data_IF_846136569155
#
_entry.id   IF_846136569155
#
_cell.length_a   1.000
_cell.length_b   1.000
_cell.length_c   1.000
_cell.angle_alpha   90.00
_cell.angle_beta   90.00
_cell.angle_gamma   90.00
#
_symmetry.space_group_name_H-M   'P 1'
#
loop_
_entity.id
_entity.type
_entity.pdbx_description
1 polymer ?
#
# COMPACT_ATOMS: atom_id res chain seq x y z
N UNK A 1 0.29 0.71 -3.80
CA UNK A 1 0.44 -0.15 -2.33
C UNK A 1 0.12 -1.78 -2.64
N UNK A 2 0.64 -2.42 -2.20
CA UNK A 2 1.06 -3.82 -2.99
C UNK A 2 1.06 -4.96 -1.27
N UNK A 3 1.39 -6.20 -1.75
CA UNK A 3 1.50 -7.21 -1.13
C UNK A 3 2.84 -7.60 -0.42
N UNK A 4 2.73 -8.25 0.72
CA UNK A 4 4.13 -8.83 0.86
C UNK A 4 5.14 -9.46 0.56
N UNK A 5 6.38 -9.17 -0.15
CA UNK A 5 7.30 -10.05 -0.82
C UNK A 5 7.91 -11.06 -0.17
N UNK A 6 8.67 -10.44 0.49
CA UNK A 6 9.51 -10.99 1.22
C UNK A 6 9.04 -11.22 3.18
N UNK A 7 7.92 -10.61 3.24
CA UNK A 7 7.52 -9.97 4.55
C UNK A 7 7.75 -11.27 5.60
N UNK A 8 8.72 -11.06 6.58
CA UNK A 8 9.51 -12.19 7.35
C UNK A 8 8.93 -11.28 8.73
N UNK A 9 7.85 -10.65 9.40
CA UNK A 9 7.99 -9.52 10.46
C UNK A 9 8.08 -10.78 11.71
N UNK A 10 9.17 -10.21 12.73
CA UNK A 10 9.98 -9.40 13.52
C UNK A 10 9.33 -8.42 14.57
N UNK A 11 8.19 -8.08 14.41
CA UNK A 11 7.59 -7.35 15.24
C UNK A 11 6.16 -8.31 16.09
N UNK A 12 6.39 -9.33 16.28
CA UNK A 12 5.70 -9.87 17.21
C UNK A 12 4.62 -9.62 18.22
N UNK A 13 3.63 -9.66 17.86
CA UNK A 13 2.32 -9.52 18.54
C UNK A 13 2.03 -9.73 19.75
N UNK A 14 3.61 -10.59 20.33
CA UNK A 14 3.77 -10.93 21.63
C UNK A 14 5.25 -10.20 21.84
N UNK A 15 5.06 -9.18 22.71
CA UNK A 15 6.81 -8.34 23.15
C UNK A 15 7.06 -9.85 24.25
N UNK A 16 8.67 -9.68 23.81
CA UNK A 16 9.54 -11.27 24.62
C UNK A 16 8.80 -11.19 26.25
N UNK A 17 7.89 -10.52 26.88
CA UNK A 17 7.68 -10.65 28.11
C UNK A 17 5.88 -11.29 28.36
N UNK A 18 5.29 -11.53 27.07
CA UNK A 18 4.26 -12.10 27.60
C UNK A 18 3.46 -13.58 28.25
N UNK A 19 3.03 -13.47 29.02
CA UNK A 19 2.85 -14.68 29.89
C UNK A 19 1.61 -15.27 28.68
N UNK A 20 1.50 -16.53 28.41
CA UNK A 20 0.47 -17.53 27.85
C UNK A 20 -0.29 -17.37 27.16
N UNK A 21 -0.80 -15.94 27.28
CA UNK A 21 -2.18 -15.80 26.72
C UNK A 21 -1.60 -15.64 24.99
N UNK A 22 -0.93 -14.77 24.47
CA UNK A 22 -0.68 -14.27 22.96
C UNK A 22 -0.91 -15.52 22.33
N UNK A 23 -1.81 -15.66 21.58
CA UNK A 23 -2.09 -17.25 20.87
C UNK A 23 -1.06 -16.18 19.73
N UNK A 24 -0.57 -16.91 18.79
CA UNK A 24 1.02 -16.78 17.59
C UNK A 24 -0.34 -17.08 16.46
N UNK A 25 -1.53 -17.39 16.63
CA UNK A 25 -2.38 -17.51 15.17
C UNK A 25 -2.59 -16.37 14.43
N UNK A 26 -2.35 -14.93 14.94
CA UNK A 26 -2.29 -14.10 13.80
C UNK A 26 -1.28 -12.99 13.58
N UNK A 27 0.19 -13.72 14.03
CA UNK A 27 1.32 -13.20 13.96
C UNK A 27 2.21 -14.17 12.78
N UNK A 28 3.31 -13.34 12.39
CA UNK A 28 4.01 -13.58 11.07
C UNK A 28 3.76 -14.24 9.83
N UNK A 29 2.28 -13.80 9.46
CA UNK A 29 2.13 -13.98 8.10
C UNK A 29 2.23 -12.44 6.98
N UNK A 30 2.64 -13.23 5.63
CA UNK A 30 2.93 -12.51 4.71
C UNK A 30 1.86 -10.95 4.49
N UNK A 31 0.71 -11.91 4.88
CA UNK A 31 -0.59 -10.83 4.21
C UNK A 31 -1.17 -10.16 5.41
N UNK A 32 -2.14 -9.22 4.65
CA UNK A 32 -3.10 -8.58 5.69
C UNK A 32 -4.41 -8.62 5.75
N UNK A 33 -5.04 -9.69 5.04
CA UNK A 33 -6.03 -10.09 4.98
C UNK A 33 -6.92 -10.45 6.97
N UNK A 34 -6.93 -9.51 7.54
CA UNK A 34 -7.34 -9.79 9.12
C UNK A 34 -8.06 -10.43 9.28
N UNK A 35 -9.14 -11.13 8.72
CA UNK A 35 -10.45 -11.99 8.98
C UNK A 35 -10.32 -13.76 8.05
N UNK A 36 -8.71 -13.70 7.58
CA UNK A 36 -8.79 -14.55 7.01
C UNK A 36 -7.58 -15.09 6.77
N UNK A 37 -6.71 -15.18 7.55
CA UNK A 37 -5.63 -16.07 7.83
C UNK A 37 -5.96 -17.32 8.04
N UNK A 38 -7.20 -17.83 8.18
CA UNK A 38 -7.27 -19.46 7.84
C UNK A 38 -7.50 -20.09 6.73
N UNK A 39 -7.72 -19.35 5.80
CA UNK A 39 -7.92 -19.87 4.47
C UNK A 39 -6.67 -19.21 3.39
N UNK A 40 -6.17 -17.95 3.68
CA UNK A 40 -5.23 -16.98 2.41
C UNK A 40 -4.76 -16.31 3.66
N UNK A 41 -3.15 -16.40 3.98
CA UNK A 41 -2.11 -15.42 5.10
C UNK A 41 -1.25 -15.27 4.37
N UNK A 42 -1.20 -15.38 2.96
CA UNK A 42 -0.40 -14.63 2.15
C UNK A 42 -0.47 -12.78 1.57
N UNK A 43 -2.02 -13.14 1.21
CA UNK A 43 -2.20 -12.12 0.61
C UNK A 43 -2.06 -10.86 0.85
N UNK A 44 -2.50 -9.01 0.59
CA UNK A 44 -2.43 -7.99 0.62
C UNK A 44 -4.27 -7.79 0.17
N UNK A 45 -4.79 -6.98 1.04
CA UNK A 45 -5.80 -6.39 0.20
C UNK A 45 -6.14 -5.55 -0.93
N UNK A 46 -5.24 -5.38 -1.11
CA UNK A 46 -5.61 -4.24 -2.58
C UNK A 46 -5.37 -5.16 -3.69
N UNK A 47 -4.09 -6.43 -3.61
CA UNK A 47 -4.03 -7.47 -4.34
C UNK A 47 -4.77 -8.95 -4.37
N UNK A 48 -5.60 -9.05 -3.45
CA UNK A 48 -6.50 -10.32 -3.39
C UNK A 48 -8.00 -9.71 -3.54
N UNK A 49 -8.40 -8.37 -4.10
CA UNK A 49 -9.34 -7.57 -4.58
C UNK A 49 -9.47 -8.15 -6.19
N UNK A 50 -8.81 -8.08 -6.64
CA UNK A 50 -8.88 -8.98 -8.32
C UNK A 50 -6.96 -9.11 -8.58
N UNK A 51 -6.77 -10.52 -7.92
CA UNK A 51 -5.18 -10.95 -8.21
C UNK A 51 -4.85 -11.13 -9.74
N UNK A 52 -5.64 -11.82 -10.27
CA UNK A 52 -5.57 -11.35 -11.84
C UNK A 52 -5.23 -10.50 -12.72
N UNK A 53 -6.03 -9.39 -12.25
CA UNK A 53 -6.01 -7.73 -12.80
C UNK A 53 -4.41 -7.39 -12.25
N UNK A 54 -3.79 -7.58 -10.87
CA UNK A 54 -2.66 -7.32 -10.45
C UNK A 54 -1.76 -7.99 -11.21
N UNK A 55 -2.00 -9.23 -11.15
CA UNK A 55 -0.70 -10.55 -12.43
C UNK A 55 -0.32 -9.40 -13.94
N UNK A 56 -1.72 -8.70 -14.42
CA UNK A 56 -1.81 -8.13 -16.24
C UNK A 56 -1.13 -7.04 -15.79
N UNK A 57 -1.19 -6.49 -14.40
CA UNK A 57 -0.09 -4.75 -14.68
C UNK A 57 0.98 -4.86 -14.29
N UNK A 58 1.65 -6.02 -13.25
CA UNK A 58 2.69 -6.19 -12.99
C UNK A 58 4.15 -6.79 -14.46
N UNK A 59 2.95 -7.82 -15.20
CA UNK A 59 3.23 -8.27 -16.30
C UNK A 59 3.22 -7.78 -17.59
N UNK A 60 2.63 -6.32 -17.65
CA UNK A 60 2.51 -5.52 -18.93
C UNK A 60 3.65 -4.84 -19.55
N UNK A 61 4.75 -4.83 -19.05
CA UNK A 61 6.42 -4.36 -19.32
C UNK A 61 5.61 -2.51 -19.16
N UNK A 62 4.83 -2.31 -18.41
CA UNK A 62 4.74 -1.33 -18.05
C UNK A 62 5.87 -1.25 -16.92
N UNK A 63 7.36 0.02 -16.47
CA UNK A 63 7.73 0.18 -15.00
C UNK A 63 7.10 0.16 -14.00
N UNK A 64 7.22 -0.23 -13.28
CA UNK A 64 6.11 -0.65 -12.04
C UNK A 64 6.86 -0.26 -10.88
N UNK A 65 6.76 0.22 -9.75
CA UNK A 65 7.71 0.83 -8.54
C UNK A 65 6.23 -0.09 -7.26
N UNK A 66 6.72 -0.89 -6.56
CA UNK A 66 5.80 -1.62 -5.87
C UNK A 66 6.50 -0.98 -4.27
N UNK A 67 5.33 -0.73 -3.10
CA UNK A 67 5.76 -0.60 -1.61
C UNK A 67 4.55 -1.58 -0.99
N UNK A 68 5.86 -2.29 -0.81
CA UNK A 68 4.80 -3.49 -0.01
C UNK A 68 4.53 -3.71 1.25
N UNK A 69 4.26 -4.78 2.07
CA UNK A 69 3.73 -4.41 3.46
C UNK A 69 5.18 -4.62 4.00
N UNK A 70 6.67 -5.27 3.46
CA UNK A 70 7.40 -5.54 4.02
C UNK A 70 8.43 -3.94 4.73
N UNK A 71 8.04 -2.93 3.57
CA UNK A 71 8.61 -1.64 3.87
C UNK A 71 7.48 -0.98 4.73
N UNK A 72 6.11 -0.96 4.51
CA UNK A 72 5.46 -0.06 5.44
C UNK A 72 5.17 -0.47 6.85
N UNK A 73 5.54 -2.00 7.14
CA UNK A 73 5.80 -2.84 8.27
C UNK A 73 6.99 -1.77 9.13
N UNK A 74 8.33 -1.48 8.54
CA UNK A 74 9.32 -0.90 9.14
C UNK A 74 9.11 1.02 8.92
N UNK A 75 7.60 1.62 9.02
CA UNK A 75 7.40 2.82 9.53
C UNK A 75 5.84 3.08 9.95
N UNK A 76 5.74 2.28 11.51
CA UNK A 76 4.72 2.83 11.97
C UNK A 76 4.23 3.67 12.45
N UNK A 77 3.01 4.12 12.50
CA UNK A 77 2.60 5.22 13.35
C UNK A 77 2.85 5.47 15.19
N UNK A 78 4.12 6.01 15.27
CA UNK A 78 4.56 6.09 16.80
C UNK A 78 3.30 6.53 17.42
N UNK A 79 3.58 6.81 18.30
CA UNK A 79 2.80 7.85 19.63
C UNK A 79 3.73 9.53 19.23
N UNK A 80 4.85 8.99 19.35
CA UNK A 80 5.75 10.38 19.34
C UNK A 80 5.58 11.29 18.05
N UNK A 81 5.40 10.76 17.01
CA UNK A 81 4.42 11.01 15.76
C UNK A 81 3.41 11.69 15.58
N UNK A 82 2.54 10.56 16.00
CA UNK A 82 1.54 11.16 16.31
C UNK A 82 1.02 12.61 17.52
N UNK A 83 1.85 12.84 18.25
CA UNK A 83 2.13 14.04 19.50
C UNK A 83 2.29 15.28 18.23
N UNK A 84 3.91 14.57 17.72
CA UNK A 84 4.27 16.19 16.96
C UNK A 84 3.21 16.35 16.12
N UNK A 85 2.64 15.96 15.43
CA UNK A 85 1.75 15.91 13.90
C UNK A 85 0.62 16.67 14.99
N UNK A 86 -0.10 16.09 16.09
CA UNK A 86 -1.06 16.94 17.07
C UNK A 86 -0.40 18.77 17.20
N UNK A 87 0.43 19.10 17.39
CA UNK A 87 1.32 19.93 17.58
C UNK A 87 1.53 20.78 16.12
N UNK A 88 1.79 20.42 15.37
CA UNK A 88 2.40 20.74 13.82
C UNK A 88 1.11 20.99 13.10
N UNK A 89 0.17 21.41 13.15
CA UNK A 89 -1.13 21.89 12.26
C UNK A 89 -1.19 23.31 12.12
N UNK A 90 -0.12 23.85 11.08
CA UNK A 90 -0.55 25.02 10.47
C UNK A 90 -1.36 25.47 9.03
N UNK A 91 -1.60 24.67 8.58
CA UNK A 91 -2.76 24.57 7.67
C UNK A 91 -4.04 24.06 8.00
N UNK A 92 -4.69 23.97 7.28
CA UNK A 92 -6.16 23.49 7.25
C UNK A 92 -6.20 22.02 6.92
N UNK A 93 -5.11 21.75 5.87
CA UNK A 93 -4.89 20.05 5.26
C UNK A 93 -3.94 19.90 6.54
N UNK A 94 -3.27 20.38 6.92
CA UNK A 94 -2.57 19.22 8.19
C UNK A 94 -3.65 19.42 9.10
N UNK A 95 -4.38 20.28 10.05
CA UNK A 95 -5.58 19.89 10.80
C UNK A 95 -6.54 18.76 10.36
N UNK A 96 -7.30 18.70 8.79
CA UNK A 96 -8.06 17.87 8.38
C UNK A 96 -7.28 16.21 8.24
N UNK A 97 -5.98 16.50 7.63
CA UNK A 97 -5.18 14.78 7.61
C UNK A 97 -5.16 14.46 9.04
N UNK A 98 -4.75 15.07 10.22
CA UNK A 98 -4.49 14.87 11.81
C UNK A 98 -6.04 14.63 12.16
N UNK A 99 -6.84 15.61 11.54
CA UNK A 99 -8.38 14.50 12.35
C UNK A 99 -9.23 13.34 11.76
N UNK A 100 -8.67 12.70 10.31
CA UNK A 100 -8.65 11.43 9.84
C UNK A 100 -8.35 10.78 10.18
N UNK A 101 -6.52 10.84 10.71
CA UNK A 101 -5.88 10.16 11.51
C UNK A 101 -6.08 9.64 12.95
N UNK A 102 -6.32 10.64 13.74
CA UNK A 102 -7.37 10.60 14.91
C UNK A 102 -8.44 9.71 15.14
N UNK A 103 -9.69 9.97 14.14
CA UNK A 103 -10.48 9.26 14.07
C UNK A 103 -10.43 7.62 13.52
N UNK A 104 -9.10 7.47 12.53
CA UNK A 104 -8.63 5.87 12.48
C UNK A 104 -7.93 5.33 13.87
N UNK A 105 -7.01 6.13 14.85
CA UNK A 105 -7.00 5.69 16.04
C UNK A 105 -7.96 5.45 16.54
N UNK A 106 -8.96 6.59 16.94
CA UNK A 106 -10.18 6.20 17.64
C UNK A 106 -11.02 4.91 17.38
N UNK A 107 -11.08 4.77 16.09
CA UNK A 107 -12.11 3.75 16.23
C UNK A 107 -10.95 2.45 15.26
N UNK A 108 -9.94 2.21 16.06
CA UNK A 108 -9.30 0.91 15.59
C UNK A 108 -9.09 -0.29 16.62
N UNK A 109 -9.21 -0.91 16.02
CA UNK A 109 -9.85 -2.51 16.41
C UNK A 109 -9.47 -2.82 17.48
N UNK A 110 -8.07 -2.78 17.87
CA UNK A 110 -7.07 -3.21 18.90
C UNK A 110 -6.71 -1.72 19.55
N UNK A 111 -6.13 -2.13 20.82
CA UNK A 111 -5.70 -0.84 21.78
C UNK A 111 -4.19 -1.13 21.17
N UNK A 112 -3.63 -1.29 19.88
CA UNK A 112 -2.31 -2.03 19.30
C UNK A 112 -2.02 -0.62 18.41
N UNK A 113 -2.94 0.66 17.85
CA UNK A 113 -2.65 1.24 16.67
C UNK A 113 -1.52 1.74 16.71
N UNK A 114 -1.06 1.93 17.78
CA UNK A 114 1.16 2.90 17.48
C UNK A 114 1.90 1.68 16.97
N UNK A 115 1.06 0.45 17.29
CA UNK A 115 2.19 -0.75 16.52
C UNK A 115 1.87 -1.40 15.16
N UNK A 116 0.44 -1.44 15.13
CA UNK A 116 -0.61 -1.83 13.84
C UNK A 116 -0.85 -1.24 12.70
N UNK A 117 -1.00 0.28 13.09
CA UNK A 117 -1.28 0.65 11.98
C UNK A 117 0.11 1.46 10.94
N UNK A 118 -0.38 1.54 10.05
CA UNK A 118 0.74 1.98 8.49
C UNK A 118 0.26 3.19 8.02
N UNK A 119 0.80 4.10 7.82
CA UNK A 119 0.47 5.08 6.82
C UNK A 119 1.07 4.70 5.38
N UNK A 120 0.46 3.70 4.48
CA UNK A 120 0.84 2.52 4.05
C UNK A 120 0.40 3.60 2.40
N UNK A 121 -0.23 4.25 2.20
CA UNK A 121 -0.23 4.90 0.89
C UNK A 121 0.37 6.30 0.85
N UNK A 122 0.21 6.91 1.82
CA UNK A 122 0.64 8.27 2.37
C UNK A 122 2.26 7.94 2.03
N UNK A 123 2.73 7.26 2.49
CA UNK A 123 4.78 6.43 2.53
C UNK A 123 4.51 6.25 0.72
N UNK A 124 3.74 5.61 0.24
CA UNK A 124 3.80 4.90 -1.03
C UNK A 124 3.83 6.68 -2.10
N UNK A 125 3.20 7.57 -1.83
CA UNK A 125 3.16 8.83 -2.52
C UNK A 125 3.82 9.52 -1.90
N UNK A 126 4.92 9.14 -0.86
CA UNK A 126 6.23 10.23 -0.78
C UNK A 126 6.84 9.33 -1.89
N UNK A 127 7.10 8.15 -1.59
CA UNK A 127 8.50 7.49 -2.73
C UNK A 127 7.90 7.95 -4.25
N UNK A 128 6.44 7.61 -4.84
CA UNK A 128 6.44 8.49 -5.74
C UNK A 128 7.16 9.61 -6.07
N UNK A 129 6.65 10.65 -5.24
CA UNK A 129 6.77 11.89 -5.03
C UNK A 129 8.57 12.23 -5.06
N UNK A 130 9.39 11.41 -4.87
CA UNK A 130 11.07 11.48 -4.64
C UNK A 130 11.05 10.97 -5.89
N UNK A 131 10.66 10.31 -5.79
CA UNK A 131 10.92 9.68 -7.88
C UNK A 131 10.58 10.76 -9.43
N UNK A 132 9.34 11.17 -8.64
CA UNK A 132 8.97 12.41 -9.53
C UNK A 132 9.66 13.47 -9.24
N UNK A 133 10.70 14.24 -8.21
CA UNK A 133 11.53 14.86 -8.40
C UNK A 133 12.41 14.76 -8.82
N UNK A 134 13.11 13.81 -8.64
CA UNK A 134 14.45 13.72 -8.61
C UNK A 134 14.93 12.68 -10.31
N UNK A 135 14.93 12.95 -11.65
CA UNK A 135 14.73 12.60 -12.66
C UNK A 135 15.89 12.28 -13.36
N UNK A 136 17.04 12.83 -12.49
CA UNK A 136 18.63 12.54 -13.20
C UNK A 136 18.80 11.34 -11.86
N UNK A 137 18.22 10.81 -11.34
CA UNK A 137 18.46 9.28 -10.38
C UNK A 137 18.88 8.12 -11.34
N UNK A 138 20.24 8.33 -11.71
CA UNK A 138 20.11 6.78 -12.75
C UNK A 138 20.66 5.97 -11.65
N UNK A 139 20.37 5.46 -10.29
CA UNK A 139 21.15 5.25 -9.71
C UNK A 139 19.39 4.36 -8.87
N UNK A 140 18.57 5.18 -9.34
CA UNK A 140 17.12 4.73 -8.72
C UNK A 140 16.95 4.86 -7.05
N UNK A 141 17.50 5.37 -6.29
CA UNK A 141 17.53 6.01 -4.59
C UNK A 141 16.24 6.87 -4.90
N UNK A 142 15.64 6.30 -3.30
CA UNK A 142 14.53 6.82 -3.03
C UNK A 142 15.32 7.65 -1.84
N UNK A 143 14.47 9.19 -1.62
CA UNK A 143 14.98 9.99 -0.38
C UNK A 143 14.32 9.17 1.19
N UNK A 144 13.06 8.43 1.11
CA UNK A 144 12.60 7.83 2.35
C UNK A 144 12.35 5.99 1.94
N UNK A 145 13.36 5.66 1.19
CA UNK A 145 13.12 4.49 0.78
C UNK A 145 14.32 3.85 0.55
N UNK A 146 14.80 2.51 1.07
CA UNK A 146 15.97 1.93 0.42
C UNK A 146 14.62 0.92 -0.66
N UNK A 147 15.60 1.19 -2.06
CA UNK A 147 15.13 0.24 -3.47
C UNK A 147 16.04 -0.62 -3.81
N UNK A 148 15.03 -1.58 -4.25
CA UNK A 148 16.27 -2.99 -4.84
C UNK A 148 14.58 -3.18 -6.08
N UNK A 149 15.53 -3.94 -7.44
CA UNK A 149 14.78 -4.67 -8.13
C UNK A 149 14.72 -6.33 -7.56
N UNK A 150 13.20 -6.47 -7.50
CA UNK A 150 13.20 -7.93 -7.30
C UNK A 150 12.42 -8.28 -8.52
N UNK A 151 12.67 -9.62 -8.78
CA UNK A 151 11.69 -10.51 -9.80
C UNK A 151 10.58 -11.27 -8.58
N UNK A 152 9.45 -10.78 -9.09
CA UNK A 152 8.16 -11.03 -8.80
C UNK A 152 6.46 -11.58 -9.76
N UNK A 153 5.95 -12.33 -8.99
CA UNK A 153 5.29 -12.36 -9.55
C UNK A 153 3.68 -12.13 -8.39
N UNK A 154 2.66 -12.00 -9.03
CA UNK A 154 1.49 -11.96 -8.27
C UNK A 154 0.75 -13.83 -8.58
N UNK A 155 0.11 -14.37 -7.52
CA UNK A 155 0.29 -15.54 -7.14
C UNK A 155 -1.72 -15.51 -8.21
N UNK A 156 -2.23 -15.84 -8.92
CA UNK A 156 -3.99 -15.48 -9.52
C UNK A 156 -4.64 -17.36 -9.00
N UNK A 157 -3.68 -18.41 -8.78
CA UNK A 157 -4.96 -19.99 -8.28
C UNK A 157 -3.93 -20.08 -7.81
N UNK A 158 -4.52 -21.79 -7.20
CA UNK A 158 -4.16 -22.41 -6.30
C UNK A 158 -3.70 -23.82 -6.79
N UNK A 159 -3.08 -24.82 -6.59
CA UNK A 159 -2.60 -26.22 -6.63
C UNK A 159 -3.66 -26.79 -6.53
N UNK A 160 -4.00 -27.86 -6.89
CA UNK A 160 -3.07 -28.49 -8.42
C UNK A 160 -3.78 -27.58 -9.49
N UNK A 161 -2.53 -27.63 -10.69
CA UNK A 161 -3.04 -26.77 -12.04
C UNK A 161 -3.74 -27.95 -12.82
N UNK A 162 -5.04 -27.14 -13.77
CA UNK A 162 -5.16 -28.01 -14.43
C UNK A 162 -6.77 -29.22 -13.98
N UNK A 163 -6.98 -28.73 -12.93
CA UNK A 163 -7.83 -29.69 -12.37
C UNK A 163 -9.33 -28.32 -12.11
N UNK A 164 -10.38 -28.83 -12.89
CA UNK A 164 -11.79 -27.56 -12.48
C UNK A 164 -11.88 -28.44 -11.28
N UNK A 165 -12.74 -26.98 -10.36
CA UNK A 165 -13.54 -27.26 -9.65
C UNK A 165 -14.40 -26.74 -9.54
N UNK A 166 -14.62 -25.78 -10.45
CA UNK A 166 -15.93 -25.04 -10.98
C UNK A 166 -15.56 -23.56 -10.44
N UNK A 167 -14.47 -23.02 -9.10
CA UNK A 167 -13.98 -22.19 -8.76
C UNK A 167 -13.77 -21.02 -9.49
N UNK A 168 -12.90 -21.49 -10.73
CA UNK A 168 -12.01 -20.00 -11.97
C UNK A 168 -12.82 -20.04 -12.45
N UNK A 169 -13.11 -18.90 -13.14
CA UNK A 169 -14.16 -18.44 -13.89
C UNK A 169 -13.59 -18.28 -14.88
N UNK A 170 -11.94 -18.75 -15.31
CA UNK A 170 -11.19 -18.40 -16.34
C UNK A 170 -10.99 -19.64 -17.31
N UNK A 171 -11.72 -20.79 -16.62
CA UNK A 171 -11.77 -21.84 -17.22
C UNK A 171 -12.89 -23.23 -17.03
N UNK A 172 -13.74 -22.55 -15.94
CA UNK A 172 -14.76 -23.14 -15.76
C UNK A 172 -15.94 -23.21 -16.56
N UNK A 173 -16.78 -24.36 -16.98
CA UNK A 173 -17.77 -24.11 -17.87
C UNK A 173 -16.87 -23.72 -19.66
N UNK A 174 -15.99 -24.03 -19.83
CA UNK A 174 -15.18 -23.16 -21.24
C UNK A 174 -14.65 -24.40 -21.83
N UNK A 175 -14.89 -24.16 -22.95
CA UNK A 175 -14.29 -25.49 -24.23
C UNK A 175 -12.52 -24.27 -24.26
N UNK A 176 -12.49 -22.93 -24.19
CA UNK A 176 -11.72 -22.18 -24.53
C UNK A 176 -11.72 -21.01 -23.07
N UNK A 177 -10.04 -21.09 -22.63
CA UNK A 177 -9.61 -20.17 -21.44
C UNK A 177 -10.35 -18.78 -21.89
N UNK A 178 -10.65 -18.23 -20.69
CA UNK A 178 -10.22 -16.62 -20.94
C UNK A 178 -9.42 -15.54 -21.14
N UNK A 179 -8.79 -14.60 -21.96
CA UNK A 179 -7.32 -13.81 -21.49
C UNK A 179 -6.37 -14.83 -22.46
N UNK A 180 -6.98 -16.35 -23.40
CA UNK A 180 -5.62 -16.95 -23.85
C UNK A 180 -4.64 -17.97 -22.95
N UNK A 181 -5.27 -18.20 -21.31
CA UNK A 181 -5.08 -18.84 -20.63
C UNK A 181 -4.32 -19.96 -20.81
N UNK A 182 -2.97 -20.46 -20.42
CA UNK A 182 -2.35 -21.92 -20.97
C UNK A 182 -3.39 -23.24 -20.14
N UNK A 183 -3.90 -23.76 -20.61
CA UNK A 183 -4.58 -25.54 -20.08
C UNK A 183 -3.43 -25.98 -19.32
N UNK A 184 -4.06 -25.98 -18.24
CA UNK A 184 -2.63 -26.71 -17.04
C UNK A 184 -1.87 -25.72 -16.46
N UNK A 185 -1.93 -24.76 -17.07
CA UNK A 185 -0.74 -23.36 -16.71
C UNK A 185 -1.20 -23.34 -15.04
N UNK A 186 0.11 -22.03 -14.91
CA UNK A 186 -0.47 -21.50 -13.31
C UNK A 186 -1.67 -20.60 -12.61
N UNK A 187 -2.28 -20.29 -13.82
CA UNK A 187 -3.50 -19.96 -13.92
C UNK A 187 -4.42 -20.58 -13.85
N UNK A 188 -4.49 -22.21 -13.91
CA UNK A 188 -5.72 -22.67 -13.99
C UNK A 188 -6.01 -24.00 -12.60
N UNK A 189 -5.68 -23.14 -11.73
CA UNK A 189 -6.00 -23.89 -10.22
C UNK A 189 -7.34 -23.45 -9.96
N UNK A 190 -7.37 -23.54 -8.14
CA UNK A 190 -7.96 -23.61 -7.42
C UNK A 190 -8.14 -21.73 -7.20
N UNK A 191 -9.53 -21.20 -7.36
CA UNK A 191 -9.44 -19.93 -7.04
C UNK A 191 -10.36 -19.42 -5.61
N UNK A 192 -9.74 -18.93 -4.84
CA UNK A 192 -10.27 -18.60 -3.41
C UNK A 192 -11.46 -17.86 -3.63
N UNK A 193 -12.77 -18.57 -3.54
CA UNK A 193 -14.26 -18.03 -3.78
C UNK A 193 -15.07 -17.02 -2.75
N UNK A 194 -14.25 -17.15 -1.82
CA UNK A 194 -14.80 -16.29 -0.07
C UNK A 194 -13.80 -16.39 0.78
N UNK A 195 -14.16 -15.78 1.77
CA UNK A 195 -12.71 -15.82 2.71
C UNK A 195 -12.70 -16.95 3.08
N UNK A 196 -13.87 -17.35 3.92
CA UNK A 196 -13.80 -19.09 4.40
C UNK A 196 -13.92 -20.31 3.89
N UNK A 197 -13.06 -20.06 2.34
CA UNK A 197 -13.22 -21.00 1.42
C UNK A 197 -12.85 -22.45 1.71
N UNK A 198 -13.34 -23.36 1.60
CA UNK A 198 -13.16 -24.58 2.52
C UNK A 198 -12.41 -25.65 1.71
N UNK A 199 -12.06 -24.86 0.39
CA UNK A 199 -10.36 -25.57 -0.06
C UNK A 199 -9.46 -25.18 0.49
N UNK A 200 -9.12 -23.83 0.69
CA UNK A 200 -8.51 -23.45 1.15
C UNK A 200 -8.05 -23.59 2.71
N UNK A 201 -8.92 -24.02 3.71
CA UNK A 201 -8.89 -24.34 4.88
C UNK A 201 -7.93 -25.27 5.43
N UNK A 202 -6.87 -25.03 6.09
CA UNK A 202 -6.01 -26.61 6.74
C UNK A 202 -6.65 -26.34 8.29
N UNK A 203 -7.24 -28.12 8.48
CA UNK A 203 -7.64 -27.82 9.84
C UNK A 203 -6.12 -27.92 10.85
N UNK A 204 -6.50 -27.19 11.61
CA UNK A 204 -5.35 -26.71 13.16
C UNK A 204 -4.13 -26.09 12.21
N UNK A 205 -4.22 -25.64 11.05
CA UNK A 205 -2.97 -24.81 10.41
C UNK A 205 -3.22 -23.51 9.76
N UNK A 206 -1.90 -23.28 8.84
CA UNK A 206 -2.44 -22.02 8.50
C UNK A 206 -3.04 -22.50 6.99
N UNK A 207 -3.81 -21.05 6.71
CA UNK A 207 -4.62 -21.45 5.22
C UNK A 207 -3.31 -21.97 3.90
N UNK A 208 -3.87 -22.37 3.08
CA UNK A 208 -3.24 -22.79 1.97
C UNK A 208 -3.26 -22.35 0.58
N UNK A 209 -4.34 -21.30 0.59
CA UNK A 209 -4.96 -20.49 -0.70
C UNK A 209 -3.42 -19.26 -0.54
N UNK A 210 -3.07 -19.05 -1.72
CA UNK A 210 -2.25 -18.11 -2.06
C UNK A 210 -2.46 -16.46 -3.27
N UNK A 211 -3.68 -16.78 -3.24
CA UNK A 211 -4.46 -15.62 -4.11
C UNK A 211 -4.11 -14.22 -3.96
N UNK A 212 -3.03 -13.40 -4.81
CA UNK A 212 -2.77 -12.18 -4.54
C UNK A 212 -1.98 -12.26 -3.64
N UNK A 213 -0.74 -13.03 -3.62
CA UNK A 213 -0.02 -13.22 -3.14
C UNK A 213 1.30 -12.34 -4.00
N UNK A 214 1.83 -11.78 -3.54
CA UNK A 214 3.11 -11.02 -4.25
C UNK A 214 4.42 -11.92 -4.00
N UNK A 215 4.48 -13.00 -4.86
CA UNK A 215 5.63 -13.82 -5.03
C UNK A 215 6.88 -13.54 -5.06
N UNK A 216 8.19 -13.50 -4.82
CA UNK A 216 9.82 -13.22 -5.18
C UNK A 216 9.72 -14.40 -5.90
N UNK A 217 10.08 -15.07 -6.96
CA UNK A 217 10.47 -16.19 -7.52
C UNK A 217 11.63 -15.84 -8.88
N UNK A 218 12.40 -17.10 -8.59
CA UNK A 218 13.56 -17.03 -9.84
C UNK A 218 13.12 -17.81 -10.45
N UNK A 219 13.64 -17.31 -12.23
CA UNK A 219 13.33 -17.58 -13.56
C UNK A 219 12.54 -16.80 -14.15
N UNK A 220 12.03 -17.31 -15.22
CA UNK A 220 11.60 -16.85 -16.43
C UNK A 220 9.78 -16.24 -16.03
N UNK A 221 9.13 -16.48 -15.20
CA UNK A 221 7.81 -16.03 -14.42
C UNK A 221 8.10 -15.15 -13.78
N UNK A 222 9.27 -15.01 -13.50
CA UNK A 222 9.21 -13.31 -12.47
C UNK A 222 9.38 -12.15 -13.41
N UNK A 223 8.92 -10.86 -13.07
CA UNK A 223 9.23 -9.44 -13.91
C UNK A 223 9.74 -8.80 -13.17
N UNK A 224 11.22 -7.93 -13.26
CA UNK A 224 12.04 -7.31 -12.37
C UNK A 224 11.09 -5.96 -12.21
N UNK A 225 10.60 -6.00 -11.00
CA UNK A 225 10.08 -4.81 -10.30
C UNK A 225 10.72 -4.01 -9.14
N UNK A 226 10.74 -3.04 -9.40
CA UNK A 226 11.22 -2.07 -8.17
C UNK A 226 10.78 -1.97 -7.30
N UNK A 227 10.92 -2.14 -6.42
CA UNK A 227 10.46 -2.66 -5.05
C UNK A 227 10.77 -1.82 -3.65
N UNK A 228 9.98 -1.00 -2.87
CA UNK A 228 10.53 -0.52 -1.73
C UNK A 228 11.18 -1.56 -0.17
N UNK A 229 12.44 -1.63 -0.11
CA UNK A 229 12.75 -2.84 0.62
C UNK A 229 12.32 -2.34 2.91
N UNK A 230 12.72 -1.15 2.62
CA UNK A 230 12.32 -0.56 4.60
C UNK A 230 12.41 1.32 3.64
N UNK A 231 11.73 1.85 4.90
CA UNK A 231 11.63 3.20 5.07
C UNK A 231 13.11 3.55 5.89
N UNK A 232 13.61 4.60 5.10
CA UNK A 232 14.58 5.00 5.39
C UNK A 232 14.74 5.67 7.18
N UNK A 233 15.70 5.58 7.94
CA UNK A 233 15.59 6.53 9.41
C UNK A 233 16.10 7.65 9.12
N UNK A 234 15.46 8.41 10.00
CA UNK A 234 15.74 9.63 9.68
C UNK A 234 17.45 10.15 10.70
N UNK A 235 18.21 10.68 9.62
CA UNK A 235 19.44 11.00 10.10
C UNK A 235 19.69 11.82 11.14
N UNK A 236 18.70 13.60 11.28
CA UNK A 236 18.67 13.85 12.53
C UNK A 236 18.43 13.92 13.52
N UNK A 237 18.81 13.47 14.15
CA UNK A 237 19.14 13.26 15.99
C UNK A 237 18.41 14.34 16.53
N UNK A 238 18.39 15.64 16.03
CA UNK A 238 17.38 16.33 16.76
C UNK A 238 15.66 16.66 16.47
N UNK A 239 15.70 16.15 15.62
CA UNK A 239 13.84 15.49 15.26
C UNK A 239 13.31 14.25 16.22
N UNK A 240 12.40 14.28 17.01
CA UNK A 240 11.64 13.67 17.19
C UNK A 240 11.20 12.24 16.36
N UNK A 241 11.19 12.50 14.92
CA UNK A 241 10.72 11.58 14.34
C UNK A 241 11.62 10.78 13.47
N UNK A 242 11.28 9.26 13.56
CA UNK A 242 12.23 8.37 13.51
C UNK A 242 12.33 7.99 12.13
N UNK A 243 11.42 8.60 11.33
CA UNK A 243 11.67 8.34 9.41
C UNK A 243 12.16 9.67 8.43
N UNK A 244 12.41 9.53 7.79
CA UNK A 244 12.70 10.76 6.55
C UNK A 244 11.03 11.44 5.86
N UNK A 245 10.44 10.42 5.68
CA UNK A 245 9.18 10.63 5.50
C UNK A 245 8.02 11.36 6.25
N UNK A 246 8.39 10.82 7.96
CA UNK A 246 7.04 11.35 8.46
C UNK A 246 7.79 13.67 8.45
N UNK A 247 8.98 13.44 8.33
CA UNK A 247 9.96 14.69 8.59
C UNK A 247 9.02 15.52 7.34
N UNK A 248 9.40 15.28 6.12
CA UNK A 248 8.73 15.72 4.69
C UNK A 248 7.10 15.24 4.57
N UNK A 249 6.55 14.94 5.35
CA UNK A 249 5.47 14.36 5.44
C UNK A 249 4.50 15.85 6.01
N UNK A 250 5.18 15.87 7.43
CA UNK A 250 4.43 17.29 7.93
C UNK A 250 4.89 18.56 7.89
N UNK A 251 6.39 18.46 7.24
CA UNK A 251 6.54 19.87 6.42
C UNK A 251 6.00 20.04 5.31
N UNK A 252 5.31 19.59 4.52
CA UNK A 252 5.01 19.41 3.48
C UNK A 252 3.60 19.79 3.79
N UNK A 253 2.80 18.85 4.51
CA UNK A 253 1.36 19.28 4.91
C UNK A 253 1.56 20.82 5.85
N UNK A 254 2.54 21.25 6.25
CA UNK A 254 2.31 22.37 6.89
C UNK A 254 2.96 23.82 5.87
N UNK A 255 3.15 23.57 4.81
CA UNK A 255 4.14 24.68 3.89
C UNK A 255 2.50 25.47 3.53
N UNK A 256 2.52 26.75 3.34
CA UNK A 256 1.44 27.85 3.19
C UNK A 256 1.23 27.95 1.40
N UNK A 257 2.28 27.65 0.55
CA UNK A 257 2.20 26.94 -0.78
C UNK A 257 0.87 25.58 -0.89
N UNK A 258 0.29 26.30 -2.04
CA UNK A 258 -0.79 25.36 -2.37
C UNK A 258 -1.48 25.11 -1.20
N UNK A 259 -1.85 26.05 -0.22
CA UNK A 259 -2.93 25.52 0.98
C UNK A 259 -4.49 26.18 -0.01
N UNK A 260 -5.43 24.96 1.12
CA UNK A 260 -6.56 25.48 0.29
C UNK A 260 -7.62 26.92 0.88
N UNK A 261 -8.22 26.69 0.28
CA UNK A 261 -8.59 28.34 -0.03
C UNK A 261 -9.77 28.49 1.11
N UNK A 262 -10.19 27.60 1.39
CA UNK A 262 -11.41 27.41 2.45
C UNK A 262 -11.04 26.94 3.98
N UNK A 263 -12.08 27.19 4.97
CA UNK A 263 -11.83 26.95 5.92
C UNK A 263 -13.13 25.84 6.29
N UNK A 264 -12.77 24.27 6.72
CA UNK A 264 -14.00 24.05 7.62
C UNK A 264 -15.35 24.32 8.31
N UNK A 265 -14.84 25.68 8.71
CA UNK A 265 -15.79 26.36 9.51
C UNK A 265 -16.72 27.31 8.72
N UNK A 266 -16.80 27.41 7.50
CA UNK A 266 -17.31 28.51 6.70
C UNK A 266 -17.97 27.72 5.06
N UNK A 267 -17.43 26.53 4.67
CA UNK A 267 -17.94 26.25 3.48
C UNK A 267 -18.97 25.62 3.23
N UNK A 268 -20.17 25.94 3.89
CA UNK A 268 -21.89 25.48 3.41
C UNK A 268 -22.98 26.66 4.02
N UNK A 269 -22.84 27.60 3.79
CA UNK A 269 -23.83 28.25 3.89
C UNK A 269 -24.54 28.50 1.86
N UNK A 270 -24.24 28.58 1.33
CA UNK A 270 -24.53 28.70 0.03
C UNK A 270 -23.40 28.48 -1.20
N UNK A 271 -23.22 26.98 -1.28
CA UNK A 271 -22.44 26.38 -2.75
C UNK A 271 -22.68 26.65 -3.77
N UNK A 272 -21.76 27.45 -4.36
CA UNK A 272 -21.36 27.78 -5.73
C UNK A 272 -20.28 27.06 -6.19
N UNK A 273 -20.79 26.43 -7.51
CA UNK A 273 -19.29 25.27 -7.91
C UNK A 273 -18.77 26.24 -8.88
N UNK A 274 -17.67 26.81 -7.93
CA UNK A 274 -16.68 27.60 -8.97
C UNK A 274 -15.46 26.38 -9.07
N UNK A 275 -14.99 25.99 -10.06
CA UNK A 275 -14.40 25.43 -10.39
C UNK A 275 -12.90 25.87 -10.58
N UNK A 276 -11.98 25.74 -9.88
CA UNK A 276 -10.39 26.84 -9.85
C UNK A 276 -9.59 25.33 -10.39
N UNK A 277 -9.74 25.65 -11.88
CA UNK A 277 -8.20 25.19 -12.37
C UNK A 277 -6.76 25.80 -12.46
N UNK A 278 -5.76 25.25 -12.17
CA UNK A 278 -4.94 25.75 -12.11
C UNK A 278 -4.15 26.11 -13.99
N UNK A 279 -3.51 27.13 -13.93
CA UNK A 279 -3.09 27.62 -15.39
C UNK A 279 -1.63 27.17 -15.52
N UNK A 280 -1.76 26.40 -16.06
CA UNK A 280 -0.19 25.57 -16.70
C UNK A 280 0.19 26.19 -18.07
N UNK A 281 -0.45 26.83 -18.55
CA UNK A 281 0.29 27.27 -20.09
C UNK A 281 2.16 27.91 -19.64
N UNK A 282 2.87 27.21 -20.54
CA UNK A 282 3.99 27.60 -20.19
C UNK A 282 5.05 26.99 -19.38
N UNK A 283 4.43 25.93 -18.81
CA UNK A 283 5.06 24.88 -17.54
C UNK A 283 5.55 23.84 -18.29
N UNK A 284 7.04 23.24 -18.24
CA UNK A 284 6.95 22.05 -18.13
C UNK A 284 5.98 20.84 -17.01
N UNK A 285 5.40 20.32 -17.61
CA UNK A 285 4.97 18.94 -16.37
C UNK A 285 5.81 17.79 -16.51
N UNK A 286 5.87 17.05 -14.95
CA UNK A 286 6.16 16.31 -15.08
C UNK A 286 5.83 14.81 -15.63
N UNK A 287 6.21 13.54 -15.07
CA UNK A 287 5.92 12.53 -15.80
C UNK A 287 4.58 11.80 -15.33
N UNK A 288 3.77 11.48 -16.03
CA UNK A 288 2.37 11.01 -15.87
C UNK A 288 2.83 10.01 -14.83
N UNK A 289 2.17 9.52 -14.10
CA UNK A 289 1.99 8.71 -12.50
C UNK A 289 1.09 8.33 -12.29
N UNK A 290 0.67 6.73 -12.21
CA UNK A 290 -0.66 6.15 -11.89
C UNK A 290 -0.63 5.59 -10.53
N UNK A 291 -1.55 6.35 -9.51
CA UNK A 291 -1.28 5.41 -8.39
C UNK A 291 -2.78 4.59 -8.33
N UNK A 292 -2.10 3.21 -7.63
CA UNK A 292 -2.78 2.15 -7.42
C UNK A 292 -3.64 2.07 -5.63
N UNK A 293 -4.49 2.66 -5.21
CA UNK A 293 -4.79 2.79 -4.32
C UNK A 293 -6.39 2.35 -3.80
N UNK A 294 -6.61 2.25 -2.71
CA UNK A 294 -7.84 0.89 -2.54
C UNK A 294 -9.37 1.89 -2.15
N UNK A 295 -9.04 3.35 -1.94
CA UNK A 295 -10.19 4.14 -1.30
C UNK A 295 -9.82 3.95 -0.29
N UNK A 296 -8.94 3.95 0.72
CA UNK A 296 -9.46 3.92 2.52
C UNK A 296 -9.28 5.60 2.73
N UNK A 297 -9.53 5.54 3.95
CA UNK A 297 -9.35 6.74 4.72
C UNK A 297 -8.40 6.82 4.36
N UNK A 298 -7.03 6.49 4.59
CA UNK A 298 -5.59 6.94 4.59
C UNK A 298 -5.41 7.48 3.15
N UNK A 299 -5.93 7.11 1.91
CA UNK A 299 -5.95 7.47 0.71
C UNK A 299 -6.20 8.76 0.91
N UNK A 300 -7.20 9.87 1.47
CA UNK A 300 -7.44 11.26 0.93
C UNK A 300 -6.73 11.86 2.27
N UNK A 301 -6.08 11.16 2.80
CA UNK A 301 -4.42 11.91 3.40
C UNK A 301 -3.16 12.11 2.20
N UNK A 302 -2.96 10.59 2.01
CA UNK A 302 -1.96 10.76 0.50
C UNK A 302 -2.37 11.94 -0.16
N UNK A 303 -3.44 12.19 -0.55
CA UNK A 303 -3.87 12.61 -2.10
C UNK A 303 -4.26 14.65 -1.26
N UNK A 304 -4.23 14.60 0.05
CA UNK A 304 -3.76 15.92 0.41
C UNK A 304 -2.54 15.90 0.42
N UNK A 305 -2.01 14.94 0.30
CA UNK A 305 -0.19 14.98 0.63
C UNK A 305 0.27 15.63 -0.42
N UNK A 306 0.17 14.63 -1.94
CA UNK A 306 0.17 14.99 -3.33
C UNK A 306 -0.28 16.20 -3.36
N UNK A 307 -1.31 16.93 -3.27
CA UNK A 307 -1.18 18.47 -3.30
C UNK A 307 -0.99 19.04 -2.85
N UNK A 308 -0.51 19.31 -2.27
CA UNK A 308 0.32 19.97 -1.04
C UNK A 308 1.73 20.11 -1.72
N UNK A 309 2.34 19.11 -2.69
CA UNK A 309 3.79 19.32 -3.27
C UNK A 309 3.41 20.07 -4.56
N UNK A 310 4.97 21.13 -5.04
CA UNK A 310 4.78 21.84 -5.65
C UNK A 310 4.18 21.09 -6.89
N UNK A 311 3.20 22.02 -8.04
CA UNK A 311 2.45 21.68 -9.22
C UNK A 311 3.55 21.09 -10.60
N UNK A 312 4.76 21.81 -10.32
CA UNK A 312 5.66 21.67 -10.84
C UNK A 312 5.94 20.26 -11.02
N UNK A 313 6.15 20.00 -9.95
CA UNK A 313 7.10 18.25 -9.29
C UNK A 313 5.36 17.33 -9.73
N UNK A 314 4.31 17.28 -9.72
CA UNK A 314 3.34 16.64 -9.93
C UNK A 314 2.07 16.76 -10.67
N UNK A 315 1.49 16.35 -11.88
CA UNK A 315 0.31 16.78 -12.72
C UNK A 315 -0.16 15.61 -12.34
N UNK A 316 -1.41 15.71 -11.36
CA UNK A 316 -1.77 15.23 -10.97
C UNK A 316 -3.58 14.91 -11.68
N UNK A 317 -3.62 14.28 -12.86
CA UNK A 317 -5.04 13.73 -13.42
C UNK A 317 -5.43 13.61 -12.55
N UNK A 318 -7.12 14.23 -12.30
CA UNK A 318 -8.07 13.53 -11.54
C UNK A 318 -9.32 13.30 -12.22
#
# INVERSE_FOLDING_TARGET
MGGGVRSQNLTGCCPKNSTSSCQTTECGDRGNLFTDYTSNPYAEFNLFMDPFAAYQVIHSGIPATLVPLDATNTIPVTEEFFETFEKNQNTYEAQYCFKSLKIARDTWFDDHFYTSYFMWDSFMSGIAASIMRNQHNHQGENEFAEMEYINITVVTSNMPYGISDGSNPFFDGRTTPKFNLEINGVHSGHVQTRLRDPFCIVKNGRGKCQDGYTKEVVGPRGVPVRVAVRAKPNQNSKTALDREFFVSFLDVLNQRENSGLFNFSTQFPHYSGKLHKPDFRGKKLGKNVVFDMDMSAGDFIALIYILKLPVEEINLKV
#
